data_IF_886078618953
#
_entry.id   IF_886078618953
#
_cell.length_a   1.000
_cell.length_b   1.000
_cell.length_c   1.000
_cell.angle_alpha   90.00
_cell.angle_beta   90.00
_cell.angle_gamma   90.00
#
_symmetry.space_group_name_H-M   'P 1'
#
loop_
_entity.id
_entity.type
_entity.pdbx_description
1 polymer ?
#
# COMPACT_ATOMS: atom_id res chain seq x y z
N UNK A 1 29.99 29.76 15.64
CA UNK A 1 29.73 28.27 15.28
C UNK A 1 28.95 28.11 14.31
N UNK A 2 28.89 28.26 12.78
CA UNK A 2 27.79 27.84 11.87
C UNK A 2 28.36 26.38 11.90
N UNK A 3 27.12 25.45 12.01
CA UNK A 3 26.55 24.25 11.72
C UNK A 3 26.24 24.10 10.14
N UNK A 4 26.93 23.18 9.77
CA UNK A 4 26.98 22.70 8.33
C UNK A 4 25.14 21.86 8.44
N UNK A 5 24.28 21.76 7.49
CA UNK A 5 23.29 20.38 7.63
C UNK A 5 23.20 20.83 6.12
N UNK A 6 22.49 19.11 5.78
CA UNK A 6 22.44 18.55 4.42
C UNK A 6 20.60 18.44 4.84
N UNK A 7 20.29 18.99 3.69
CA UNK A 7 18.70 18.84 4.06
C UNK A 7 18.43 18.24 2.30
N UNK A 8 17.03 17.48 2.28
CA UNK A 8 16.40 17.15 0.96
C UNK A 8 14.35 16.81 1.35
N UNK A 9 14.35 17.63 0.62
CA UNK A 9 12.46 17.22 0.37
C UNK A 9 12.17 16.06 -0.42
N UNK A 10 11.35 15.45 0.07
CA UNK A 10 10.71 14.20 -0.69
C UNK A 10 8.77 13.78 -0.50
N UNK A 11 8.62 13.77 -1.42
CA UNK A 11 6.81 13.80 -1.49
C UNK A 11 7.32 11.74 -1.51
N UNK A 12 6.63 11.22 -0.88
CA UNK A 12 6.24 10.21 -0.96
C UNK A 12 4.47 9.38 -0.79
N UNK A 13 4.43 8.23 -1.51
CA UNK A 13 3.07 8.00 -1.85
C UNK A 13 3.09 6.11 -1.48
N UNK A 14 2.65 5.51 -0.72
CA UNK A 14 2.23 4.31 -0.38
C UNK A 14 1.47 3.36 -1.26
N UNK A 15 1.74 2.36 -1.41
CA UNK A 15 0.48 1.60 -2.90
C UNK A 15 -1.12 1.33 -2.16
N UNK A 16 -1.82 1.87 -3.04
CA UNK A 16 -3.45 1.57 -2.63
C UNK A 16 -3.84 0.75 -2.78
N UNK A 17 -4.51 0.36 -1.35
CA UNK A 17 -5.24 -0.84 -1.12
C UNK A 17 -6.30 -1.40 -2.36
N UNK A 18 -5.66 -3.00 -2.71
CA UNK A 18 -7.01 -3.13 -3.76
C UNK A 18 -8.22 -3.38 -3.68
N UNK A 19 -9.47 -3.05 -4.57
CA UNK A 19 -10.65 -3.03 -4.43
C UNK A 19 -11.10 -4.17 -3.92
N UNK A 20 -12.24 -4.33 -3.03
CA UNK A 20 -13.24 -5.55 -3.16
C UNK A 20 -13.95 -5.62 -3.99
N UNK A 21 -14.16 -7.00 -4.31
CA UNK A 21 -15.05 -7.32 -5.37
C UNK A 21 -17.03 -7.59 -4.95
N UNK A 22 -17.76 -7.17 -5.93
CA UNK A 22 -19.45 -7.51 -5.52
C UNK A 22 -19.65 -9.08 -7.06
N UNK A 23 -19.57 -9.87 -6.21
CA UNK A 23 -19.88 -10.62 -6.78
C UNK A 23 -21.06 -11.97 -5.99
N UNK A 24 -21.56 -13.01 -7.06
CA UNK A 24 -22.53 -13.89 -6.46
C UNK A 24 -22.12 -15.14 -7.16
N UNK A 25 -22.55 -16.44 -6.06
CA UNK A 25 -22.13 -17.60 -7.07
C UNK A 25 -23.45 -17.89 -8.15
N UNK A 26 -22.83 -18.70 -9.23
CA UNK A 26 -23.78 -19.24 -10.37
C UNK A 26 -23.73 -20.27 -10.73
N UNK A 27 -24.70 -21.41 -10.28
CA UNK A 27 -24.53 -22.45 -10.34
C UNK A 27 -25.80 -22.95 -10.82
N UNK A 28 -25.95 -23.93 -11.65
CA UNK A 28 -26.83 -24.90 -12.35
C UNK A 28 -28.11 -24.99 -12.14
N UNK A 29 -29.38 -24.57 -11.64
CA UNK A 29 -30.70 -25.23 -11.64
C UNK A 29 -30.16 -24.16 -9.80
N UNK A 30 -29.48 -23.03 -9.77
CA UNK A 30 -29.56 -22.14 -8.81
C UNK A 30 -30.33 -20.79 -9.10
N UNK A 31 -31.35 -20.52 -9.01
CA UNK A 31 -31.70 -18.99 -9.16
C UNK A 31 -31.24 -17.98 -8.61
N UNK A 32 -31.03 -17.98 -7.36
CA UNK A 32 -30.08 -17.03 -6.51
C UNK A 32 -29.34 -17.58 -5.73
N UNK A 33 -27.45 -17.44 -6.43
CA UNK A 33 -26.65 -17.65 -5.57
C UNK A 33 -26.23 -16.65 -4.90
N UNK A 34 -25.73 -17.12 -3.45
CA UNK A 34 -25.23 -16.26 -2.42
C UNK A 34 -24.25 -15.70 -2.53
N UNK A 35 -23.68 -14.48 -2.04
CA UNK A 35 -22.68 -13.61 -2.40
C UNK A 35 -21.15 -14.30 -2.61
N UNK A 36 -20.39 -13.92 -3.20
CA UNK A 36 -18.65 -14.64 -3.81
C UNK A 36 -18.03 -13.65 -3.97
N UNK A 37 -18.29 -12.23 -3.00
CA UNK A 37 -17.42 -11.30 -3.64
C UNK A 37 -16.16 -11.16 -2.67
N UNK A 38 -14.99 -11.20 -2.69
CA UNK A 38 -13.89 -11.15 -2.17
C UNK A 38 -13.11 -9.67 -1.46
N UNK A 39 -12.51 -10.08 -0.43
CA UNK A 39 -12.22 -8.37 0.07
C UNK A 39 -10.68 -8.10 -0.41
N UNK A 40 -10.91 -6.68 -0.84
CA UNK A 40 -9.56 -6.01 -1.44
C UNK A 40 -8.37 -6.07 -0.46
N UNK A 41 -7.08 -6.19 -1.00
CA UNK A 41 -5.82 -6.88 -0.80
C UNK A 41 -5.28 -4.72 0.08
N UNK A 42 -4.55 -4.95 1.25
CA UNK A 42 -4.05 -4.16 1.68
C UNK A 42 -2.85 -3.36 1.28
N UNK A 43 -2.71 -1.58 1.28
CA UNK A 43 -2.43 -1.30 0.91
C UNK A 43 -0.77 -1.25 1.34
N UNK A 44 0.61 -0.88 0.68
CA UNK A 44 1.91 -0.64 1.03
C UNK A 44 2.25 0.05 1.85
N UNK A 45 3.62 0.09 2.50
CA UNK A 45 4.19 0.57 3.44
C UNK A 45 4.69 1.13 2.80
N UNK A 46 5.23 2.94 3.55
CA UNK A 46 6.86 3.36 3.14
C UNK A 46 7.09 3.39 4.47
N UNK A 47 8.35 3.42 4.98
CA UNK A 47 9.41 3.28 6.13
C UNK A 47 10.72 4.06 5.35
N UNK A 48 10.94 4.89 6.16
CA UNK A 48 12.68 5.22 6.32
C UNK A 48 13.35 4.48 7.72
N UNK A 49 14.29 3.80 7.28
CA UNK A 49 14.86 3.06 7.84
C UNK A 49 16.77 3.54 7.72
N UNK A 50 17.21 3.80 8.62
CA UNK A 50 18.51 4.59 9.11
C UNK A 50 19.47 3.13 8.74
N UNK A 51 20.31 4.07 8.48
CA UNK A 51 21.67 2.69 8.37
C UNK A 51 23.07 3.09 9.05
N UNK A 52 23.51 2.87 9.84
CA UNK A 52 24.68 3.36 10.46
C UNK A 52 26.13 3.71 9.17
N UNK A 53 26.06 3.25 8.45
CA UNK A 53 26.79 3.35 7.30
C UNK A 53 26.73 4.51 6.65
N UNK A 54 25.52 5.29 6.69
CA UNK A 54 25.46 6.01 5.30
C UNK A 54 25.45 7.48 6.23
N UNK A 55 26.11 8.50 5.74
CA UNK A 55 26.35 9.77 5.72
C UNK A 55 25.62 11.27 5.50
N UNK A 56 24.78 10.96 4.42
CA UNK A 56 24.10 12.30 3.55
C UNK A 56 22.79 11.38 3.35
N UNK A 57 22.49 12.69 2.67
CA UNK A 57 20.86 13.22 1.97
C UNK A 57 21.16 12.44 0.75
N UNK A 58 22.42 12.52 -0.01
CA UNK A 58 22.41 12.43 -1.92
C UNK A 58 21.84 11.16 -2.23
#
# INVERSE_FOLDING_TARGET
>A
MNAFVDAVTVEVKAGRGGNGKVAYRREAHVEFGGPAGGNGGRGGHIYFIGDEGENTLI
#
